data_IF_896915434544
#
_entry.id   IF_896915434544
#
_cell.length_a   1.000
_cell.length_b   1.000
_cell.length_c   1.000
_cell.angle_alpha   90.00
_cell.angle_beta   90.00
_cell.angle_gamma   90.00
#
_symmetry.space_group_name_H-M   'P 1'
#
loop_
_entity.id
_entity.type
_entity.pdbx_description
1 polymer ?
#
# COMPACT_ATOMS: atom_id res chain seq x y z
N UNK A 1 -14.60 -25.36 -16.91
CA UNK A 1 -13.30 -26.26 -16.75
C UNK A 1 -14.45 -26.33 -14.66
N UNK A 2 -14.75 -27.95 -14.34
CA UNK A 2 -15.32 -28.29 -13.51
C UNK A 2 -13.84 -28.94 -12.88
N UNK A 3 -13.14 -28.38 -11.67
CA UNK A 3 -11.69 -29.06 -11.04
C UNK A 3 -11.91 -30.36 -10.68
N UNK A 4 -11.60 -31.98 -11.17
CA UNK A 4 -12.16 -33.00 -10.19
C UNK A 4 -11.99 -32.73 -8.91
N UNK A 5 -12.59 -33.56 -7.99
CA UNK A 5 -12.89 -32.89 -6.53
C UNK A 5 -11.52 -33.88 -5.87
N UNK A 6 -10.63 -33.51 -4.83
CA UNK A 6 -9.76 -33.66 -4.60
C UNK A 6 -10.44 -34.85 -3.83
N UNK A 7 -9.22 -36.03 -3.85
CA UNK A 7 -9.71 -37.31 -3.36
C UNK A 7 -9.57 -37.43 -1.49
N UNK A 8 -8.26 -36.19 -1.45
CA UNK A 8 -8.02 -36.03 0.20
C UNK A 8 -9.37 -35.64 0.82
N UNK A 9 -10.82 -35.02 0.39
CA UNK A 9 -12.07 -35.21 0.98
C UNK A 9 -12.39 -35.82 0.98
N UNK A 10 -12.32 -37.02 0.45
CA UNK A 10 -13.44 -38.46 -0.05
C UNK A 10 -12.63 -39.38 1.47
N UNK A 11 -11.23 -39.58 1.49
CA UNK A 11 -10.35 -40.38 2.62
C UNK A 11 -11.24 -40.72 3.47
N UNK A 12 -12.62 -39.65 4.48
CA UNK A 12 -12.97 -40.33 5.88
C UNK A 12 -14.22 -40.85 5.26
N UNK A 13 -14.64 -40.52 4.44
CA UNK A 13 -15.60 -41.73 3.41
C UNK A 13 -15.26 -42.81 3.26
N UNK A 14 -14.22 -42.78 2.29
CA UNK A 14 -13.75 -43.91 1.64
C UNK A 14 -13.20 -45.32 2.81
N UNK A 15 -12.76 -44.95 3.58
CA UNK A 15 -11.85 -45.43 4.78
C UNK A 15 -13.38 -45.85 5.88
N UNK A 16 -14.34 -44.89 5.87
CA UNK A 16 -15.60 -45.57 6.79
C UNK A 16 -16.27 -46.96 6.16
N UNK A 17 -16.21 -46.53 4.47
CA UNK A 17 -17.01 -47.50 3.63
C UNK A 17 -15.71 -48.93 3.38
N UNK A 18 -14.28 -48.92 3.99
CA UNK A 18 -13.40 -49.71 4.04
C UNK A 18 -13.34 -50.48 5.40
N UNK A 19 -13.71 -49.81 6.45
CA UNK A 19 -14.25 -50.29 7.67
C UNK A 19 -15.64 -51.05 7.90
N UNK A 20 -16.69 -50.31 7.01
CA UNK A 20 -17.88 -51.00 7.17
C UNK A 20 -17.94 -52.37 6.24
N UNK A 21 -17.27 -52.68 5.22
CA UNK A 21 -17.13 -53.58 4.30
C UNK A 21 -15.98 -54.79 4.65
N UNK A 22 -15.47 -54.59 5.69
CA UNK A 22 -14.54 -55.66 6.79
C UNK A 22 -13.02 -55.65 5.89
N UNK A 23 -12.89 -54.61 5.02
CA UNK A 23 -11.74 -54.88 4.34
C UNK A 23 -10.16 -54.23 5.15
N UNK A 24 -10.48 -53.51 6.35
CA UNK A 24 -9.90 -53.22 6.94
C UNK A 24 -10.52 -53.59 8.83
N UNK A 25 -9.57 -53.87 9.71
CA UNK A 25 -9.95 -54.58 10.71
C UNK A 25 -9.71 -53.33 12.12
N UNK A 26 -8.71 -51.87 11.38
CA UNK A 26 -8.56 -51.19 13.15
C UNK A 26 -8.64 -49.83 12.55
N UNK A 27 -9.48 -49.17 13.16
CA UNK A 27 -9.53 -47.42 13.23
C UNK A 27 -7.85 -46.99 13.38
N UNK A 28 -7.72 -45.80 12.11
CA UNK A 28 -6.91 -45.40 12.22
C UNK A 28 -6.52 -43.99 13.25
N UNK A 29 -5.00 -43.60 13.72
CA UNK A 29 -5.57 -42.72 14.97
C UNK A 29 -5.90 -41.25 14.46
N UNK A 30 -5.85 -40.84 13.39
CA UNK A 30 -6.57 -39.90 12.97
C UNK A 30 -8.31 -39.34 12.58
N UNK A 31 -8.50 -41.09 12.72
CA UNK A 31 -10.42 -41.41 12.15
C UNK A 31 -10.87 -40.61 13.03
N UNK A 32 -10.94 -40.65 14.77
CA UNK A 32 -11.79 -40.23 15.57
C UNK A 32 -12.00 -38.86 15.93
N UNK A 33 -10.64 -38.10 15.30
CA UNK A 33 -10.52 -36.82 15.45
C UNK A 33 -11.11 -36.49 14.10
N UNK A 34 -11.47 -37.31 13.09
CA UNK A 34 -11.93 -36.59 11.82
C UNK A 34 -13.60 -36.59 11.71
N UNK A 35 -14.01 -37.37 12.59
CA UNK A 35 -15.34 -37.66 12.80
C UNK A 35 -15.70 -36.86 13.73
N UNK A 36 -15.15 -35.95 14.74
CA UNK A 36 -15.56 -35.09 15.60
C UNK A 36 -15.41 -33.55 14.51
N UNK A 37 -14.02 -33.06 13.90
CA UNK A 37 -14.20 -32.43 13.14
C UNK A 37 -14.02 -32.75 11.55
N UNK A 38 -15.24 -32.93 10.92
CA UNK A 38 -15.30 -33.39 9.92
C UNK A 38 -15.07 -31.82 8.76
N UNK A 39 -14.17 -32.51 7.33
CA UNK A 39 -13.75 -31.54 6.62
C UNK A 39 -15.41 -31.15 5.74
N UNK A 40 -14.76 -29.54 5.76
CA UNK A 40 -16.29 -29.06 4.93
C UNK A 40 -16.09 -29.47 3.57
N UNK A 41 -17.92 -30.15 3.45
CA UNK A 41 -17.72 -30.79 2.34
C UNK A 41 -17.90 -29.84 1.13
N UNK A 42 -18.46 -28.25 1.00
CA UNK A 42 -19.25 -27.71 0.11
C UNK A 42 -17.51 -26.86 -0.62
N UNK A 43 -17.82 -26.43 -2.03
CA UNK A 43 -16.69 -26.05 -2.81
C UNK A 43 -17.94 -24.74 -3.31
N UNK A 44 -18.65 -24.22 -2.84
CA UNK A 44 -19.43 -23.35 -3.54
C UNK A 44 -18.90 -21.73 -3.07
N UNK A 45 -18.71 -21.01 -4.22
CA UNK A 45 -17.91 -19.52 -4.04
C UNK A 45 -19.35 -18.83 -3.78
N UNK A 46 -19.37 -18.43 -2.49
CA UNK A 46 -20.72 -17.66 -1.71
C UNK A 46 -20.29 -16.15 -2.09
N UNK A 47 -21.81 -15.35 -2.77
CA UNK A 47 -21.52 -14.09 -2.85
C UNK A 47 -20.78 -13.04 -1.60
N UNK A 48 -19.93 -12.25 -2.08
CA UNK A 48 -19.62 -11.26 -1.20
C UNK A 48 -20.60 -9.75 -0.54
N UNK A 49 -20.95 -10.07 0.68
CA UNK A 49 -22.30 -8.94 1.09
C UNK A 49 -21.13 -7.94 1.52
N UNK A 50 -20.55 -8.02 1.92
CA UNK A 50 -19.37 -6.81 2.28
C UNK A 50 -19.52 -5.80 1.57
N UNK A 51 -19.76 -4.63 2.02
CA UNK A 51 -19.60 -3.09 1.24
C UNK A 51 -17.99 -2.76 1.50
N UNK A 52 -17.38 -2.98 0.61
CA UNK A 52 -15.48 -2.85 0.77
C UNK A 52 -15.23 -1.19 0.49
N UNK A 53 -16.48 -0.23 0.38
CA UNK A 53 -16.33 0.99 -0.33
C UNK A 53 -16.32 1.86 0.62
N UNK A 54 -14.82 2.02 1.40
CA UNK A 54 -14.50 3.17 1.85
C UNK A 54 -15.26 4.74 1.34
N UNK A 55 -16.24 4.59 1.62
CA UNK A 55 -16.47 6.34 1.83
C UNK A 55 -17.01 6.95 3.01
N UNK A 56 -16.33 8.22 3.19
CA UNK A 56 -16.67 8.98 4.48
C UNK A 56 -17.96 9.31 4.42
N UNK A 57 -18.56 9.17 5.99
CA UNK A 57 -19.76 9.69 6.09
C UNK A 57 -20.64 10.86 5.75
N UNK A 58 -19.40 11.95 5.50
CA UNK A 58 -20.23 13.38 4.53
C UNK A 58 -20.23 12.83 3.24
N UNK A 59 -19.05 11.70 2.59
CA UNK A 59 -19.54 11.48 1.22
C UNK A 59 -20.72 10.60 0.62
N UNK A 60 -21.00 9.79 1.80
CA UNK A 60 -22.19 8.61 1.57
C UNK A 60 -23.62 9.62 0.80
N UNK A 61 -23.65 10.65 1.61
CA UNK A 61 -25.38 11.24 1.29
C UNK A 61 -25.30 11.96 0.15
N UNK A 62 -24.17 12.69 -0.69
CA UNK A 62 -24.24 12.79 -2.55
C UNK A 62 -24.35 11.34 -2.89
N UNK A 63 -24.34 10.27 -3.14
CA UNK A 63 -24.46 9.18 -3.81
C UNK A 63 -25.73 8.23 -3.90
N UNK A 64 -26.52 8.52 -2.63
CA UNK A 64 -27.70 7.73 -2.45
C UNK A 64 -28.95 8.88 -3.29
N UNK A 65 -28.17 9.90 -3.68
CA UNK A 65 -29.69 10.92 -4.83
C UNK A 65 -29.75 9.68 -6.69
N UNK A 66 -30.44 9.01 -6.71
CA UNK A 66 -30.69 8.40 -8.15
C UNK A 66 -30.04 9.20 -9.25
N UNK A 67 -29.00 9.16 -9.86
CA UNK A 67 -28.41 9.71 -10.76
C UNK A 67 -29.85 10.67 -11.71
N UNK A 68 -30.55 11.89 -11.58
CA UNK A 68 -30.66 12.32 -13.14
C UNK A 68 -29.42 13.38 -12.82
N UNK A 69 -28.01 13.88 -13.14
CA UNK A 69 -27.41 14.62 -13.14
C UNK A 69 -28.29 15.90 -13.57
N UNK A 70 -28.92 16.56 -13.21
CA UNK A 70 -29.02 18.32 -13.66
C UNK A 70 -28.17 19.08 -13.69
N UNK A 71 -27.40 19.31 -15.25
CA UNK A 71 -26.08 20.00 -15.29
C UNK A 71 -27.01 21.64 -15.46
N UNK A 72 -26.75 22.00 -14.32
CA UNK A 72 -27.39 23.84 -14.38
C UNK A 72 -26.39 24.10 -15.22
N UNK A 73 -27.20 24.84 -16.06
CA UNK A 73 -26.69 25.33 -17.34
C UNK A 73 -26.56 27.29 -16.52
N UNK A 74 -25.37 28.18 -16.45
CA UNK A 74 -25.21 29.16 -16.40
C UNK A 74 -26.56 30.46 -16.24
N UNK A 75 -27.40 29.75 -17.33
CA UNK A 75 -28.39 31.42 -17.60
C UNK A 75 -29.80 29.86 -16.51
N UNK A 76 -29.86 29.69 -15.55
CA UNK A 76 -31.09 29.05 -14.92
C UNK A 76 -31.67 28.10 -15.72
N UNK A 77 -31.27 27.77 -16.99
CA UNK A 77 -32.27 26.38 -17.50
C UNK A 77 -31.66 24.67 -17.18
N UNK A 78 -32.31 24.28 -16.35
CA UNK A 78 -31.85 22.82 -16.25
C UNK A 78 -32.18 21.70 -17.19
N UNK A 79 -31.21 21.51 -18.28
CA UNK A 79 -31.65 20.67 -19.40
C UNK A 79 -30.59 19.26 -18.93
N UNK A 80 -32.47 18.42 -18.86
CA UNK A 80 -32.00 17.11 -18.70
C UNK A 80 -31.58 15.87 -19.51
N UNK A 81 -30.47 15.43 -19.82
CA UNK A 81 -29.75 14.82 -20.53
C UNK A 81 -30.29 13.09 -19.97
N UNK A 82 -31.31 12.70 -20.56
CA UNK A 82 -31.64 11.49 -20.59
C UNK A 82 -30.19 10.20 -20.40
N UNK A 83 -30.00 9.54 -19.58
CA UNK A 83 -28.54 8.48 -19.94
C UNK A 83 -28.94 7.74 -21.02
N UNK A 84 -27.41 7.42 -21.72
CA UNK A 84 -27.66 6.61 -22.56
C UNK A 84 -28.17 5.31 -22.30
N UNK A 85 -29.03 4.33 -22.90
CA UNK A 85 -29.61 3.06 -22.54
C UNK A 85 -28.38 2.36 -22.27
N UNK A 86 -26.95 2.10 -22.97
CA UNK A 86 -25.84 1.03 -22.30
C UNK A 86 -26.06 1.40 -20.86
N UNK A 87 -26.21 2.65 -20.20
CA UNK A 87 -25.79 2.69 -18.93
C UNK A 87 -27.13 1.62 -18.01
N UNK A 88 -28.13 1.54 -18.37
CA UNK A 88 -29.25 0.88 -17.98
C UNK A 88 -29.11 -0.36 -17.74
N UNK A 89 -27.90 -1.28 -18.30
CA UNK A 89 -27.70 -2.70 -18.20
C UNK A 89 -26.33 -2.93 -17.16
N UNK A 90 -26.32 -2.09 -15.93
CA UNK A 90 -25.72 -2.69 -14.90
C UNK A 90 -26.29 -2.81 -13.89
N UNK A 91 -27.59 -2.74 -14.09
CA UNK A 91 -28.22 -4.00 -12.73
C UNK A 91 -28.11 -5.74 -13.31
N UNK A 92 -28.33 -5.80 -14.65
CA UNK A 92 -28.10 -6.82 -15.24
C UNK A 92 -26.89 -7.11 -15.30
N UNK A 93 -25.47 -7.53 -14.43
CA UNK A 93 -24.61 -7.96 -14.71
C UNK A 93 -24.70 -8.71 -13.53
N UNK A 94 -24.47 -10.00 -13.49
CA UNK A 94 -24.33 -11.00 -12.46
C UNK A 94 -23.39 -10.70 -11.48
N UNK A 95 -23.68 -10.18 -10.21
CA UNK A 95 -22.36 -10.07 -8.98
C UNK A 95 -21.24 -10.60 -9.11
N UNK A 96 -20.25 -10.15 -9.24
CA UNK A 96 -18.86 -11.07 -9.47
C UNK A 96 -18.49 -11.96 -8.57
N UNK A 97 -18.47 -12.93 -7.99
CA UNK A 97 -18.38 -13.59 -7.21
C UNK A 97 -16.57 -13.80 -6.89
N UNK A 98 -16.14 -12.94 -6.56
CA UNK A 98 -14.87 -12.52 -6.66
C UNK A 98 -14.43 -11.44 -4.98
N UNK A 99 -13.64 -12.25 -4.77
CA UNK A 99 -13.84 -10.81 -3.55
C UNK A 99 -13.61 -9.13 -4.18
N UNK A 100 -13.99 -8.75 -3.48
CA UNK A 100 -14.40 -6.80 -3.55
C UNK A 100 -12.75 -6.50 -3.46
N UNK A 101 -12.29 -5.23 -3.88
CA UNK A 101 -11.13 -4.25 -3.57
C UNK A 101 -11.61 -3.74 -2.19
N UNK A 102 -10.52 -3.84 -1.21
CA UNK A 102 -10.92 -3.13 -0.16
C UNK A 102 -10.07 -1.26 -0.55
N UNK A 103 -10.87 -0.68 -0.31
CA UNK A 103 -11.04 1.09 -0.55
C UNK A 103 -11.46 1.39 0.70
N UNK A 104 -9.93 1.93 1.59
CA UNK A 104 -10.21 2.88 2.67
C UNK A 104 -10.65 4.30 2.76
N UNK A 105 -11.50 5.23 3.46
CA UNK A 105 -11.52 6.50 2.76
C UNK A 105 -10.36 7.55 3.04
N UNK A 106 -9.50 6.74 3.72
CA UNK A 106 -8.12 7.72 4.21
C UNK A 106 -6.76 7.36 3.11
N UNK A 107 -7.40 5.84 1.93
CA UNK A 107 -6.35 5.97 0.76
C UNK A 107 -6.13 7.43 -0.61
N UNK A 108 -7.40 7.95 0.02
CA UNK A 108 -7.55 9.25 -1.23
C UNK A 108 -6.53 10.11 -0.52
N UNK A 109 -6.99 10.71 0.87
CA UNK A 109 -5.86 11.14 2.09
C UNK A 109 -4.47 10.91 1.80
N UNK A 110 -4.13 9.57 2.11
CA UNK A 110 -2.37 9.41 1.77
C UNK A 110 -2.03 9.71 0.08
N UNK A 111 -2.88 9.35 -0.65
CA UNK A 111 -2.26 9.78 -2.06
C UNK A 111 -2.39 11.36 -2.02
N UNK A 112 -3.07 12.19 -1.85
CA UNK A 112 -3.07 13.52 -2.11
C UNK A 112 -1.70 13.87 -1.12
N UNK A 113 -1.50 13.27 0.06
CA UNK A 113 -0.22 14.00 1.25
C UNK A 113 0.71 13.59 0.68
N UNK A 114 0.97 12.30 0.34
CA UNK A 114 2.75 12.04 -0.05
C UNK A 114 2.94 12.70 -1.66
N UNK A 115 1.52 13.03 -2.65
CA UNK A 115 2.03 13.95 -3.68
C UNK A 115 2.17 15.29 -3.42
N UNK A 116 1.80 15.86 -2.55
CA UNK A 116 2.18 17.21 -2.11
C UNK A 116 3.61 17.22 -1.44
N UNK A 117 4.20 15.92 -0.92
CA UNK A 117 5.22 15.54 0.37
C UNK A 117 6.32 14.97 -0.60
N UNK A 118 6.82 14.82 -1.38
CA UNK A 118 7.47 13.76 -2.14
C UNK A 118 8.58 13.59 -1.50
N UNK A 119 9.01 14.28 -0.45
CA UNK A 119 10.22 13.77 0.56
C UNK A 119 10.20 12.87 1.88
N UNK A 120 8.35 13.05 1.90
CA UNK A 120 8.15 12.11 3.32
C UNK A 120 8.22 10.93 2.81
N UNK A 121 8.20 10.51 1.03
CA UNK A 121 8.27 9.18 0.52
C UNK A 121 9.82 8.91 0.65
N UNK A 122 10.61 9.16 1.33
CA UNK A 122 12.56 8.60 1.42
C UNK A 122 12.77 8.51 2.79
N UNK A 123 11.57 8.85 3.87
CA UNK A 123 11.52 8.40 5.54
C UNK A 123 11.35 7.26 5.21
N UNK A 124 11.88 6.27 5.90
CA UNK A 124 12.20 4.88 6.10
C UNK A 124 11.06 4.85 6.96
N UNK A 125 10.05 3.35 7.05
CA UNK A 125 9.12 3.35 7.89
C UNK A 125 9.55 1.71 8.26
N UNK A 126 9.31 1.39 9.22
CA UNK A 126 9.34 -0.13 9.77
C UNK A 126 7.68 -0.90 9.37
N UNK A 127 7.68 -1.56 8.41
CA UNK A 127 6.57 -2.20 8.09
C UNK A 127 6.36 -3.79 9.10
N UNK A 128 6.86 -3.75 10.17
CA UNK A 128 6.67 -5.00 11.26
C UNK A 128 5.75 -4.62 12.08
N UNK A 129 4.61 -5.03 12.06
CA UNK A 129 3.58 -4.83 12.99
C UNK A 129 4.00 -4.95 14.51
N UNK A 130 4.07 -4.13 15.46
CA UNK A 130 3.99 -3.90 17.41
C UNK A 130 3.27 -4.41 17.30
N UNK A 131 2.73 -4.58 19.03
CA UNK A 131 1.28 -4.79 19.64
C UNK A 131 0.50 -3.29 18.72
N UNK A 132 -0.80 -3.78 18.51
CA UNK A 132 -1.81 -2.79 18.02
C UNK A 132 -2.82 -2.65 19.87
N UNK A 133 -1.92 -1.32 20.02
CA UNK A 133 -2.84 -0.51 21.24
C UNK A 133 -4.15 0.64 20.76
N UNK A 134 -4.76 0.54 21.77
CA UNK A 134 -5.85 1.66 21.37
C UNK A 134 -5.41 2.93 21.23
N UNK A 135 -4.65 3.62 20.11
CA UNK A 135 -4.44 4.40 19.31
C UNK A 135 -5.62 5.36 19.58
N UNK A 136 -5.39 6.68 20.62
CA UNK A 136 -6.48 8.05 20.21
C UNK A 136 -5.36 9.01 18.93
N UNK A 137 -6.20 9.49 18.09
CA UNK A 137 -5.80 10.17 17.24
C UNK A 137 -6.28 11.39 17.33
N UNK A 138 -6.29 12.22 18.27
CA UNK A 138 -6.36 13.76 19.39
C UNK A 138 -5.08 14.66 19.05
N UNK A 139 -4.13 14.24 18.59
CA UNK A 139 -3.00 14.27 18.03
C UNK A 139 -2.11 13.71 17.55
N UNK A 140 -0.94 14.44 16.73
CA UNK A 140 0.08 14.11 15.86
C UNK A 140 0.90 13.28 16.50
N UNK A 141 1.02 13.94 17.89
CA UNK A 141 2.24 13.47 18.94
C UNK A 141 1.91 12.05 19.36
N UNK A 142 0.33 11.72 19.50
CA UNK A 142 -0.05 10.42 20.37
C UNK A 142 -0.05 8.99 19.34
N UNK A 143 0.54 9.33 18.21
CA UNK A 143 0.96 8.23 17.15
C UNK A 143 1.83 7.26 17.82
N UNK A 144 2.25 6.13 18.04
CA UNK A 144 2.68 5.01 18.51
C UNK A 144 3.72 4.78 17.36
N UNK A 145 3.45 5.04 15.74
CA UNK A 145 4.36 4.70 15.24
C UNK A 145 5.76 6.01 14.83
N UNK A 146 5.51 6.73 15.56
CA UNK A 146 6.30 8.20 15.46
C UNK A 146 5.78 8.92 14.48
N UNK A 147 6.19 10.44 14.06
CA UNK A 147 6.13 11.12 13.82
C UNK A 147 6.08 10.88 11.92
N UNK A 148 5.00 10.64 11.16
CA UNK A 148 5.15 10.05 10.01
C UNK A 148 3.54 10.59 9.28
N UNK A 149 3.58 10.60 8.01
CA UNK A 149 2.94 11.34 7.29
C UNK A 149 1.78 10.25 7.52
N UNK A 150 1.43 9.12 7.88
CA UNK A 150 0.19 8.57 8.45
C UNK A 150 -0.16 9.39 9.62
N UNK A 151 0.47 9.60 10.47
CA UNK A 151 0.11 10.47 11.69
C UNK A 151 -0.91 11.88 11.53
N UNK A 152 -0.50 11.79 10.13
CA UNK A 152 -1.16 13.77 9.38
C UNK A 152 -2.41 12.91 9.22
N UNK A 153 -2.91 11.91 8.26
CA UNK A 153 -3.57 11.23 7.62
C UNK A 153 -4.66 10.89 8.72
N UNK A 154 -4.32 10.21 10.04
CA UNK A 154 -5.07 9.69 11.14
C UNK A 154 -5.90 11.08 11.31
N UNK A 155 -5.01 12.11 12.20
CA UNK A 155 -5.36 13.06 12.36
C UNK A 155 -6.52 14.22 11.69
N UNK A 156 -5.99 13.69 10.49
CA UNK A 156 -6.77 14.73 9.35
C UNK A 156 -8.69 13.72 9.34
N UNK A 157 -8.15 12.95 9.48
CA UNK A 157 -9.40 12.33 9.75
C UNK A 157 -9.80 12.15 10.86
N UNK A 158 -9.48 11.81 11.69
CA UNK A 158 -10.04 12.34 13.14
C UNK A 158 -11.00 13.65 12.81
N UNK A 159 -10.32 14.60 12.67
CA UNK A 159 -10.81 16.25 12.71
C UNK A 159 -12.00 16.29 11.70
N UNK A 160 -12.04 15.45 10.85
CA UNK A 160 -13.15 15.38 9.54
C UNK A 160 -14.23 14.51 10.04
N UNK A 161 -14.01 13.81 11.10
CA UNK A 161 -15.12 12.64 11.97
C UNK A 161 -15.19 14.02 12.77
N UNK A 162 -15.00 14.96 13.32
CA UNK A 162 -15.04 16.55 14.44
C UNK A 162 -16.38 17.38 13.41
N UNK A 163 -15.90 16.98 11.89
CA UNK A 163 -16.83 17.86 11.39
C UNK A 163 -16.25 18.87 10.69
N UNK A 164 -15.05 18.83 10.48
CA UNK A 164 -14.07 19.83 9.93
C UNK A 164 -13.99 19.51 8.71
N UNK A 165 -14.29 20.60 7.44
CA UNK A 165 -13.62 20.41 6.26
C UNK A 165 -12.73 19.71 5.70
N UNK A 166 -12.21 19.23 4.68
CA UNK A 166 -11.38 18.16 4.25
C UNK A 166 -10.24 18.79 4.21
N UNK A 167 -9.92 20.45 3.48
CA UNK A 167 -8.72 21.60 3.33
C UNK A 167 -8.96 21.97 5.00
N UNK A 168 -9.57 22.06 6.08
CA UNK A 168 -8.95 22.72 6.99
C UNK A 168 -8.50 22.03 8.01
N UNK A 169 -9.10 20.36 7.97
CA UNK A 169 -8.42 19.50 8.81
C UNK A 169 -7.01 19.26 7.98
N UNK A 170 -7.06 19.27 6.79
CA UNK A 170 -5.32 18.69 6.14
C UNK A 170 -4.41 19.88 6.82
N UNK A 171 -5.08 21.69 6.40
CA UNK A 171 -3.95 22.79 6.80
C UNK A 171 -3.67 22.56 8.81
N UNK A 172 -4.82 22.45 9.24
CA UNK A 172 -4.55 22.10 11.01
C UNK A 172 -3.68 20.62 11.23
N UNK A 173 -3.62 19.32 10.62
CA UNK A 173 -2.74 18.94 10.55
C UNK A 173 -1.46 18.44 9.89
N UNK A 174 -1.00 19.43 8.90
CA UNK A 174 -0.27 19.67 8.35
C UNK A 174 1.04 20.77 9.39
N UNK A 175 -0.01 21.51 9.62
CA UNK A 175 0.78 22.59 10.43
C UNK A 175 1.42 22.26 11.90
N UNK A 176 0.36 21.09 12.36
CA UNK A 176 1.08 20.62 13.08
C UNK A 176 2.32 20.00 12.88
N UNK A 177 2.08 19.38 12.01
CA UNK A 177 3.36 18.12 11.82
C UNK A 177 4.76 18.65 11.50
N UNK A 178 4.26 20.19 10.54
CA UNK A 178 5.81 20.89 10.40
C UNK A 178 6.61 21.48 11.85
N UNK A 179 5.51 22.11 12.84
CA UNK A 179 5.81 22.64 13.76
C UNK A 179 6.68 21.19 14.54
N UNK A 180 6.19 20.34 14.82
CA UNK A 180 6.88 19.14 15.14
C UNK A 180 8.25 18.74 14.48
N UNK A 181 7.82 18.25 13.10
CA UNK A 181 9.12 18.08 12.36
C UNK A 181 10.57 19.05 13.07
N UNK A 182 10.29 20.67 12.51
CA UNK A 182 11.03 21.79 13.06
C UNK A 182 11.17 21.61 14.14
N UNK A 183 11.17 21.39 15.53
CA UNK A 183 11.48 20.78 16.61
C UNK A 183 12.20 19.91 16.92
N UNK A 184 12.15 18.43 15.76
CA UNK A 184 13.13 17.29 15.93
C UNK A 184 14.40 17.86 15.20
N UNK A 185 14.24 18.68 14.14
CA UNK A 185 15.00 19.16 13.44
C UNK A 185 16.00 19.75 14.23
N UNK A 186 15.78 20.94 15.06
CA UNK A 186 16.61 21.78 15.87
C UNK A 186 16.86 21.34 17.11
N UNK A 187 16.36 19.97 17.72
CA UNK A 187 17.08 19.01 18.50
C UNK A 187 18.17 18.55 18.34
N UNK A 188 18.14 17.82 16.82
CA UNK A 188 19.17 17.34 16.30
C UNK A 188 20.22 18.12 16.35
N UNK A 189 20.40 19.46 15.79
CA UNK A 189 21.02 20.76 15.09
C UNK A 189 22.07 20.88 16.21
N UNK A 190 21.00 21.12 17.90
CA UNK A 190 21.48 21.85 18.86
C UNK A 190 22.27 20.45 19.61
N UNK A 191 22.03 19.14 19.68
CA UNK A 191 22.51 17.84 20.18
C UNK A 191 24.10 18.01 19.12
N UNK A 192 24.14 17.91 17.88
CA UNK A 192 25.07 18.31 17.25
C UNK A 192 26.09 19.06 17.20
N UNK A 193 26.03 20.49 17.90
CA UNK A 193 26.58 21.42 18.32
C UNK A 193 27.36 21.13 19.56
N UNK A 194 26.37 20.69 20.73
CA UNK A 194 26.57 20.75 21.94
C UNK A 194 27.91 19.50 21.99
N UNK A 195 27.52 18.62 20.94
CA UNK A 195 28.64 17.60 20.95
C UNK A 195 30.11 17.81 20.65
N UNK A 196 29.81 18.80 19.20
CA UNK A 196 31.02 19.29 19.11
C UNK A 196 32.01 20.24 19.60
N UNK A 197 31.16 21.12 20.99
CA UNK A 197 31.50 21.66 21.90
C UNK A 197 32.56 21.03 23.07
N UNK A 198 31.65 19.44 22.95
CA UNK A 198 32.30 18.98 24.10
C UNK A 198 33.77 17.96 23.57
N UNK A 199 34.08 18.64 22.11
CA UNK A 199 35.38 17.82 21.71
C UNK A 199 34.78 16.26 21.64
N UNK A 200 33.99 15.90 21.30
CA UNK A 200 33.52 14.56 20.19
C UNK A 200 33.51 14.49 18.96
N UNK A 201 33.59 13.53 18.03
CA UNK A 201 33.16 13.97 16.63
C UNK A 201 32.37 14.38 15.89
N UNK A 202 32.33 15.21 14.98
CA UNK A 202 31.35 16.12 14.17
C UNK A 202 30.80 14.93 13.78
N UNK A 203 29.26 14.40 14.55
CA UNK A 203 28.23 13.67 13.85
C UNK A 203 27.85 13.70 12.40
N UNK A 204 27.96 15.24 12.12
CA UNK A 204 26.98 15.75 10.86
C UNK A 204 27.79 15.45 9.74
N UNK A 205 29.44 15.13 9.90
CA UNK A 205 29.83 15.09 8.27
C UNK A 205 30.22 13.60 8.02
N UNK A 206 29.86 12.63 8.79
CA UNK A 206 30.31 11.14 8.48
C UNK A 206 29.77 10.79 7.11
N UNK A 207 28.00 11.12 7.31
CA UNK A 207 27.39 10.55 6.10
C UNK A 207 27.97 11.42 4.79
N UNK A 208 28.43 12.35 4.83
CA UNK A 208 28.39 12.88 3.72
C UNK A 208 30.01 12.65 3.36
N UNK A 209 30.88 12.37 4.02
CA UNK A 209 32.12 12.10 3.76
C UNK A 209 32.37 10.66 3.43
N UNK A 210 31.42 9.59 3.56
CA UNK A 210 31.36 8.19 3.17
C UNK A 210 30.57 8.55 1.84
N UNK A 211 29.25 9.10 1.75
CA UNK A 211 28.99 9.47 0.15
C UNK A 211 30.24 9.42 -0.77
N UNK A 212 31.20 10.34 -0.62
CA UNK A 212 32.00 10.88 -1.19
C UNK A 212 33.21 9.69 -1.59
N UNK A 213 32.88 8.65 -0.68
CA UNK A 213 33.79 7.76 -0.51
C UNK A 213 33.27 6.70 -1.91
N UNK A 214 31.93 6.76 -1.73
CA UNK A 214 31.48 5.21 -2.46
C UNK A 214 31.59 6.71 -4.02
N UNK A 215 31.68 7.78 -4.25
CA UNK A 215 31.20 8.12 -5.27
C UNK A 215 32.96 7.91 -5.93
N UNK A 216 33.70 7.82 -5.35
CA UNK A 216 35.03 8.02 -5.86
C UNK A 216 35.17 6.84 -6.64
N UNK A 217 34.81 5.76 -5.45
CA UNK A 217 35.13 3.90 -5.50
C UNK A 217 34.08 4.17 -7.23
N UNK A 218 33.26 4.60 -7.02
CA UNK A 218 32.44 4.56 -8.76
C UNK A 218 32.79 4.73 -9.85
N UNK A 219 33.21 6.19 -9.65
CA UNK A 219 34.32 7.07 -10.62
C UNK A 219 35.66 6.44 -11.26
N UNK A 220 35.87 5.60 -10.61
CA UNK A 220 37.54 4.89 -10.40
C UNK A 220 36.81 3.66 -11.08
N UNK A 221 36.08 2.92 -11.15
CA UNK A 221 35.38 1.61 -11.61
C UNK A 221 34.72 2.55 -13.40
N UNK A 222 34.25 3.03 -13.19
CA UNK A 222 33.20 3.92 -14.44
C UNK A 222 34.48 4.15 -15.73
N UNK A 223 35.20 5.30 -15.13
CA UNK A 223 36.70 5.63 -15.64
C UNK A 223 37.55 4.35 -16.84
N UNK A 224 37.86 3.22 -15.67
CA UNK A 224 38.09 1.93 -16.65
C UNK A 224 37.15 1.12 -17.35
N UNK A 225 35.53 1.10 -17.24
CA UNK A 225 34.67 0.73 -18.28
C UNK A 225 34.85 1.42 -19.35
N UNK A 226 34.95 3.32 -19.44
CA UNK A 226 35.36 4.07 -20.23
C UNK A 226 36.38 3.76 -21.46
N UNK A 227 37.32 3.34 -20.59
CA UNK A 227 38.60 3.58 -21.25
C UNK A 227 38.53 2.03 -21.87
N UNK A 228 38.48 1.01 -21.46
CA UNK A 228 38.10 -0.14 -22.23
C UNK A 228 37.45 -0.19 -23.49
N UNK A 229 36.25 0.75 -23.19
CA UNK A 229 35.09 0.72 -24.45
C UNK A 229 35.73 1.52 -25.60
N UNK A 230 36.60 2.46 -25.00
CA UNK A 230 37.50 3.50 -26.12
C UNK A 230 38.29 2.48 -26.77
N UNK A 231 39.16 1.84 -26.13
CA UNK A 231 40.23 0.79 -26.93
C UNK A 231 39.35 -0.46 -28.20
N UNK A 232 38.51 -0.89 -27.62
CA UNK A 232 37.57 -2.20 -28.01
C UNK A 232 37.33 -1.22 -29.39
N UNK A 233 36.67 0.08 -29.34
CA UNK A 233 35.96 0.97 -30.27
C UNK A 233 36.81 1.36 -31.42
N UNK A 234 38.43 2.01 -30.99
CA UNK A 234 39.23 1.82 -31.86
C UNK A 234 39.85 0.94 -32.15
N UNK A 235 39.69 -0.77 -31.70
CA UNK A 235 40.10 -1.88 -32.24
C UNK A 235 39.24 -1.99 -33.46
N UNK A 236 38.22 -1.86 -33.21
CA UNK A 236 36.88 -1.91 -34.68
C UNK A 236 36.92 -1.15 -35.31
N UNK A 237 37.51 0.08 -35.18
CA UNK A 237 37.69 1.12 -36.06
C UNK A 237 38.89 0.88 -36.98
N UNK A 238 40.11 0.25 -36.59
CA UNK A 238 41.78 0.10 -37.18
C UNK A 238 40.92 -1.45 -37.81
N UNK A 239 40.09 -2.33 -37.35
CA UNK A 239 39.79 -3.70 -38.13
C UNK A 239 38.92 -3.37 -39.36
N UNK A 240 38.15 -2.74 -39.41
CA UNK A 240 37.20 -2.26 -40.54
C UNK A 240 38.13 -1.23 -41.43
N UNK A 241 38.86 -0.58 -41.32
CA UNK A 241 39.89 0.18 -42.21
C UNK A 241 40.68 -0.98 -43.02
N UNK A 242 41.58 -1.57 -42.56
CA UNK A 242 41.63 -2.86 -42.59
C UNK A 242 41.53 -4.10 -43.86
N UNK A 243 39.97 -4.44 -43.61
CA UNK A 243 39.21 -4.56 -44.04
C UNK A 243 38.78 -4.27 -45.41
N UNK A 244 38.82 -2.86 -45.84
CA UNK A 244 38.58 -1.96 -46.85
C UNK A 244 39.81 -1.76 -47.68
N UNK A 245 40.90 -2.32 -47.08
CA UNK A 245 42.27 -1.72 -47.77
C UNK A 245 42.60 -3.14 -48.85
N UNK A 246 42.18 -4.54 -48.27
CA UNK A 246 42.33 -5.69 -48.60
C UNK A 246 41.58 -6.15 -49.99
#
# INVERSE_FOLDING_TARGET
>A
MYRKAPKAKSIFSKYNDLLSGKLRTEKPAWFSAMEIYPVNPSVYKAPSYFETGGKLDFEKGNSSKGTSESVKASNGESFYVKPRASNKKKFLKKAKNSPQNIVYPEDRLRRNFYKKHVYETYNPVSLKQTRLENETWDGIKNSTFGLSGESVIRYQLYLINQGFSEEEAYNIATSEFYREKAAQELEIKIAAQEAQNFDSLPVAKINSLKTIEFEEEMLKISKKVISRNVQMNQSQQAANEKSFTS
#
